data_IF_359747261452
#
_entry.id   IF_359747261452
#
_cell.length_a   1.000
_cell.length_b   1.000
_cell.length_c   1.000
_cell.angle_alpha   90.00
_cell.angle_beta   90.00
_cell.angle_gamma   90.00
#
_symmetry.space_group_name_H-M   'P 1'
#
loop_
_entity.id
_entity.type
_entity.pdbx_description
1 polymer ?
#
# COMPACT_ATOMS: atom_id res chain seq x y z
N UNK A 1 20.64 2.27 -17.70
CA UNK A 1 19.47 1.79 -17.65
C UNK A 1 19.10 0.68 -16.57
N UNK A 2 18.78 1.77 -15.33
CA UNK A 2 19.18 0.80 -14.07
C UNK A 2 17.82 -0.48 -14.23
N UNK A 3 18.41 -1.41 -14.33
CA UNK A 3 17.37 -2.61 -13.80
C UNK A 3 16.50 -2.85 -12.80
N UNK A 4 15.59 -1.96 -12.28
CA UNK A 4 14.92 -1.97 -11.65
C UNK A 4 13.84 -3.02 -11.57
N UNK A 5 14.24 -4.34 -10.97
CA UNK A 5 13.50 -5.23 -10.90
C UNK A 5 12.39 -4.80 -9.86
N UNK A 6 11.83 -3.86 -9.29
CA UNK A 6 11.10 -3.68 -8.54
C UNK A 6 9.81 -4.14 -8.83
N UNK A 7 9.15 -5.27 -7.82
CA UNK A 7 8.37 -5.47 -8.18
C UNK A 7 7.21 -4.53 -8.03
N UNK A 8 6.06 -4.81 -8.51
CA UNK A 8 5.10 -3.51 -7.97
C UNK A 8 4.53 -3.98 -6.62
N UNK A 9 4.73 -5.09 -6.27
CA UNK A 9 4.75 -5.23 -4.75
C UNK A 9 5.50 -4.53 -3.71
N UNK A 10 6.80 -4.27 -3.71
CA UNK A 10 7.90 -3.82 -3.72
C UNK A 10 7.44 -2.22 -3.55
N UNK A 11 6.90 -1.67 -4.76
CA UNK A 11 6.56 -0.27 -5.01
C UNK A 11 5.43 0.18 -3.46
N UNK A 12 4.40 -0.82 -3.60
CA UNK A 12 3.23 -0.32 -2.61
C UNK A 12 4.03 -0.77 -1.57
N UNK A 13 4.58 -1.55 -1.21
CA UNK A 13 4.92 -1.88 0.48
C UNK A 13 5.57 -0.76 0.68
N UNK A 14 6.60 0.40 0.33
CA UNK A 14 7.21 1.12 0.71
C UNK A 14 5.76 2.70 0.18
N UNK A 15 4.92 2.81 -0.01
CA UNK A 15 3.78 3.33 0.43
C UNK A 15 3.38 3.38 1.55
N UNK A 16 3.78 4.95 2.45
CA UNK A 16 3.09 5.22 3.80
C UNK A 16 1.59 5.03 3.57
N UNK A 17 0.66 4.77 5.00
CA UNK A 17 -0.73 4.74 4.77
C UNK A 17 -1.37 6.08 4.36
N UNK A 18 -0.39 7.53 5.00
CA UNK A 18 -1.20 8.49 3.76
C UNK A 18 -1.26 8.87 2.72
N UNK A 19 -0.56 7.89 2.52
CA UNK A 19 -0.57 7.92 0.60
C UNK A 19 -1.42 7.37 0.06
N UNK A 20 -1.31 6.14 1.12
CA UNK A 20 -2.18 5.28 -0.15
C UNK A 20 -4.17 5.77 0.78
N UNK A 21 -3.75 6.78 1.53
CA UNK A 21 -5.38 7.74 1.73
C UNK A 21 -5.64 8.46 0.81
N UNK A 22 -4.26 8.89 0.03
CA UNK A 22 -4.36 10.23 -1.04
C UNK A 22 -5.22 9.57 -1.90
N UNK A 23 -4.42 8.14 -2.32
CA UNK A 23 -4.30 7.57 -3.68
C UNK A 23 -6.21 7.16 -3.59
N UNK A 24 -6.46 6.89 -2.03
CA UNK A 24 -8.23 6.17 -2.01
C UNK A 24 -8.94 7.53 -2.36
N UNK A 25 -8.46 8.54 -1.80
CA UNK A 25 -9.36 9.85 -2.06
C UNK A 25 -9.58 10.02 -3.69
N UNK A 26 -8.10 10.13 -4.28
CA UNK A 26 -8.59 10.79 -5.36
C UNK A 26 -8.67 9.14 -6.79
N UNK A 27 -9.13 8.22 -5.82
CA UNK A 27 -9.61 7.24 -6.95
C UNK A 27 -11.39 7.24 -7.46
N UNK A 28 -11.25 7.32 -8.86
CA UNK A 28 -12.64 7.46 -9.12
C UNK A 28 -13.76 6.12 -9.55
N UNK A 29 -12.94 5.13 -9.50
CA UNK A 29 -13.89 4.12 -9.49
C UNK A 29 -13.68 3.21 -8.65
N UNK A 30 -14.65 2.22 -8.10
CA UNK A 30 -14.73 1.36 -6.87
C UNK A 30 -14.12 0.08 -6.85
N UNK A 31 -12.91 -0.26 -7.91
CA UNK A 31 -12.00 -0.95 -7.85
C UNK A 31 -10.74 -0.45 -7.87
N UNK A 32 -10.98 1.40 -7.65
CA UNK A 32 -9.29 1.76 -7.80
C UNK A 32 -9.81 1.81 -6.09
N UNK A 33 -10.60 2.32 -5.25
CA UNK A 33 -10.84 2.78 -4.24
C UNK A 33 -10.65 1.36 -3.21
N UNK A 34 -11.36 0.09 -3.50
CA UNK A 34 -11.19 -1.32 -3.27
C UNK A 34 -9.55 -1.48 -3.12
N UNK A 35 -8.95 -1.68 -3.81
CA UNK A 35 -7.31 -2.45 -4.30
C UNK A 35 -6.78 -0.93 -3.32
N UNK A 36 -7.08 0.26 -3.67
CA UNK A 36 -6.36 0.87 -2.42
C UNK A 36 -6.31 0.85 -1.11
N UNK A 37 -7.72 0.18 -0.36
CA UNK A 37 -8.33 0.14 0.74
C UNK A 37 -7.48 -1.07 1.26
N UNK A 38 -7.26 -2.03 0.09
CA UNK A 38 -6.67 -3.66 0.65
C UNK A 38 -4.63 -3.34 0.46
N UNK A 39 -4.61 -2.36 -0.43
CA UNK A 39 -2.80 -1.99 0.19
C UNK A 39 -3.36 -1.41 1.68
N UNK A 40 -4.06 -0.48 2.02
CA UNK A 40 -4.14 0.28 2.94
C UNK A 40 -4.04 -1.25 3.90
N UNK A 41 -4.78 -1.94 4.19
CA UNK A 41 -5.22 -2.70 4.93
C UNK A 41 -3.59 -3.83 5.08
N UNK A 42 -2.91 -3.84 4.36
CA UNK A 42 -2.16 -4.50 4.18
C UNK A 42 -0.80 -4.34 4.81
N UNK A 43 -0.87 -2.97 4.99
CA UNK A 43 0.33 -1.87 5.33
C UNK A 43 0.48 -1.71 6.94
N UNK A 44 -1.15 -1.76 6.99
CA UNK A 44 -0.97 -1.50 8.76
C UNK A 44 -1.24 -3.27 9.74
N UNK A 45 -1.32 -4.02 8.52
CA UNK A 45 -1.15 -5.84 9.42
C UNK A 45 0.35 -5.79 9.20
N UNK A 46 1.33 -5.65 8.90
CA UNK A 46 2.49 -5.13 8.83
C UNK A 46 3.03 -4.56 9.66
N UNK A 47 2.78 -3.13 9.92
CA UNK A 47 2.66 -2.61 11.27
C UNK A 47 2.24 -3.19 12.80
N UNK A 48 1.52 -3.60 12.70
CA UNK A 48 0.63 -4.66 14.17
C UNK A 48 1.75 -5.50 14.18
N UNK A 49 1.94 -6.38 13.07
CA UNK A 49 2.98 -7.24 13.71
C UNK A 49 3.92 -6.59 14.50
N UNK A 50 5.15 -5.52 13.68
CA UNK A 50 6.22 -5.12 14.07
C UNK A 50 5.65 -4.98 16.23
N UNK A 51 4.35 -4.26 16.17
CA UNK A 51 4.22 -3.81 17.16
C UNK A 51 4.20 -4.92 18.33
N UNK A 52 3.04 -5.95 17.98
CA UNK A 52 2.94 -7.11 18.55
C UNK A 52 3.55 -7.74 18.98
N UNK A 53 5.09 -7.63 18.01
CA UNK A 53 6.57 -7.89 18.62
C UNK A 53 6.24 -9.87 18.08
N UNK A 54 5.41 -10.57 17.24
CA UNK A 54 5.61 -11.82 16.51
C UNK A 54 7.35 -11.70 15.39
#
# INVERSE_FOLDING_TARGET
MENNNETLYDIFVNYSYSQLKNLFKNAKTEDEKKFCMTLSNMVLQKEEEKVIGK
#
